data_IF_014291686910
#
_entry.id   IF_014291686910
#
_cell.length_a   1.000
_cell.length_b   1.000
_cell.length_c   1.000
_cell.angle_alpha   90.00
_cell.angle_beta   90.00
_cell.angle_gamma   90.00
#
_symmetry.space_group_name_H-M   'P 1'
#
loop_
_entity.id
_entity.type
_entity.pdbx_description
1 polymer ?
#
# COMPACT_ATOMS: atom_id res chain seq x y z
N UNK A 1 -17.15 8.68 2.08
CA UNK A 1 -17.25 9.44 3.69
C UNK A 1 -16.54 10.85 2.37
N UNK A 2 -17.08 12.09 3.66
CA UNK A 2 -16.30 12.92 3.23
C UNK A 2 -14.90 13.47 3.28
N UNK A 3 -14.52 14.59 2.86
CA UNK A 3 -12.90 15.38 3.29
C UNK A 3 -12.73 15.00 4.45
N UNK A 4 -13.95 15.59 5.79
CA UNK A 4 -13.74 16.42 7.16
C UNK A 4 -13.71 14.51 7.84
N UNK A 5 -14.24 13.89 7.57
CA UNK A 5 -14.75 12.62 8.08
C UNK A 5 -13.36 11.82 7.62
N UNK A 6 -12.34 11.58 6.79
CA UNK A 6 -11.70 11.06 6.25
C UNK A 6 -10.54 11.50 6.57
N UNK A 7 -10.39 13.00 7.26
CA UNK A 7 -9.53 13.57 8.18
C UNK A 7 -9.50 13.68 9.75
N UNK A 8 -10.46 12.46 9.73
CA UNK A 8 -10.53 12.57 11.35
C UNK A 8 -10.46 11.24 11.73
N UNK A 9 -10.15 10.15 10.40
CA UNK A 9 -9.86 9.02 10.75
C UNK A 9 -8.58 9.53 10.94
N UNK A 10 -7.45 9.69 9.47
CA UNK A 10 -6.61 10.26 9.36
C UNK A 10 -5.29 10.50 10.71
N UNK A 11 -6.17 11.62 11.86
CA UNK A 11 -6.09 11.89 12.77
C UNK A 11 -5.85 10.95 13.90
N UNK A 12 -6.92 10.23 13.64
CA UNK A 12 -6.88 9.00 14.61
C UNK A 12 -6.20 7.96 14.40
N UNK A 13 -5.82 7.67 12.89
CA UNK A 13 -4.30 6.31 12.70
C UNK A 13 -3.16 7.06 13.15
N UNK A 14 -3.23 8.23 13.37
CA UNK A 14 -1.80 8.64 13.30
C UNK A 14 -1.11 8.46 14.79
N UNK A 15 -2.70 9.45 15.86
CA UNK A 15 -2.24 8.62 17.30
C UNK A 15 -2.01 6.91 17.16
N UNK A 16 -2.83 6.21 16.63
CA UNK A 16 -2.91 4.72 16.78
C UNK A 16 -0.94 4.07 16.34
N UNK A 17 -0.39 4.87 14.97
CA UNK A 17 0.76 4.86 14.95
C UNK A 17 1.30 4.89 15.99
N UNK A 18 1.53 6.04 16.68
CA UNK A 18 2.57 6.84 17.49
C UNK A 18 2.07 5.70 19.19
N UNK A 19 0.87 4.94 19.46
CA UNK A 19 0.60 4.78 20.08
C UNK A 19 1.32 2.70 20.29
N UNK A 20 1.22 2.60 18.83
CA UNK A 20 1.85 1.69 18.81
C UNK A 20 3.58 1.17 18.96
N UNK A 21 3.72 2.23 17.98
CA UNK A 21 5.26 1.97 17.99
C UNK A 21 6.33 2.17 19.67
N UNK A 22 5.46 3.10 19.98
CA UNK A 22 5.97 3.80 21.80
C UNK A 22 5.57 2.62 22.45
N UNK A 23 4.35 1.80 22.10
CA UNK A 23 4.58 0.24 23.38
C UNK A 23 5.07 -0.72 22.84
N UNK A 24 5.40 -0.44 21.88
CA UNK A 24 6.14 -2.06 20.84
C UNK A 24 7.42 -1.50 21.76
N UNK A 25 8.59 -0.40 21.70
CA UNK A 25 9.37 -0.11 21.63
C UNK A 25 10.66 -0.13 20.00
N UNK A 26 9.84 -0.32 19.39
CA UNK A 26 9.94 -0.98 18.02
C UNK A 26 9.05 -0.19 16.73
N UNK A 27 9.68 -0.16 15.70
CA UNK A 27 8.63 0.16 14.47
C UNK A 27 9.17 1.30 13.71
N UNK A 28 8.57 1.61 12.71
CA UNK A 28 8.84 2.69 11.42
C UNK A 28 7.60 4.39 11.48
N UNK A 29 7.87 4.77 12.32
CA UNK A 29 6.72 5.76 12.59
C UNK A 29 6.41 6.63 11.23
N UNK A 30 7.95 7.19 10.89
CA UNK A 30 8.09 8.25 9.92
C UNK A 30 7.33 7.08 8.60
N UNK A 31 7.64 6.36 8.05
CA UNK A 31 6.85 5.62 6.90
C UNK A 31 5.42 5.20 7.05
N UNK A 32 4.93 4.87 8.37
CA UNK A 32 3.96 4.71 8.63
C UNK A 32 2.96 6.07 8.33
N UNK A 33 3.67 7.09 8.80
CA UNK A 33 2.80 8.54 9.02
C UNK A 33 2.38 8.56 7.76
N UNK A 34 3.75 9.12 6.53
CA UNK A 34 3.66 9.64 5.37
C UNK A 34 2.16 8.75 4.30
N UNK A 35 2.17 7.53 4.91
CA UNK A 35 1.44 6.73 3.65
C UNK A 35 -0.38 6.38 4.43
N UNK A 36 -0.51 7.66 5.60
CA UNK A 36 -1.84 7.65 5.72
C UNK A 36 -2.87 8.05 5.45
N UNK A 37 -2.61 9.26 4.28
CA UNK A 37 -3.81 9.73 3.74
C UNK A 37 -3.68 8.64 2.80
N UNK A 38 -3.53 8.29 1.68
CA UNK A 38 -3.32 7.57 0.79
C UNK A 38 -4.28 5.95 0.93
N UNK A 39 -3.67 5.28 1.92
CA UNK A 39 -4.71 4.35 2.74
C UNK A 39 -5.86 4.51 3.24
N UNK A 40 -6.17 5.38 4.50
CA UNK A 40 -7.33 5.58 4.70
C UNK A 40 -8.02 6.40 3.23
N UNK A 41 -7.91 6.88 2.27
CA UNK A 41 -8.61 7.40 0.97
C UNK A 41 -8.62 5.76 0.50
N UNK A 42 -7.85 5.09 -0.14
CA UNK A 42 -8.23 3.68 -0.44
C UNK A 42 -9.25 2.67 0.02
N UNK A 43 -9.17 2.49 1.29
CA UNK A 43 -10.07 1.98 2.08
C UNK A 43 -11.38 2.34 2.34
N UNK A 44 -10.85 3.66 3.06
CA UNK A 44 -12.74 3.89 2.80
C UNK A 44 -13.48 4.54 1.72
N UNK A 45 -12.68 4.98 0.93
CA UNK A 45 -13.52 5.66 -0.23
C UNK A 45 -13.45 4.56 -2.01
N UNK A 46 -12.50 3.80 -1.77
CA UNK A 46 -12.24 3.20 -3.13
C UNK A 46 -12.50 1.80 -3.01
N UNK A 47 -11.75 1.42 -2.18
CA UNK A 47 -12.01 -0.24 -1.68
C UNK A 47 -13.74 -0.82 -1.64
N UNK A 48 -13.83 -2.24 -2.47
CA UNK A 48 -15.11 -2.76 -1.78
C UNK A 48 -14.62 -3.64 -0.78
N UNK A 49 -15.21 -3.30 0.31
CA UNK A 49 -14.50 -4.15 1.40
C UNK A 49 -15.70 -3.85 2.37
N UNK A 50 -15.52 -5.28 3.59
CA UNK A 50 -17.28 -5.23 3.78
C UNK A 50 -16.76 -5.57 5.26
N UNK A 51 -16.87 -4.67 6.72
CA UNK A 51 -16.09 -5.24 7.95
C UNK A 51 -16.67 -6.56 8.33
N UNK A 52 -18.31 -6.53 7.67
CA UNK A 52 -18.85 -7.59 8.43
C UNK A 52 -18.59 -9.10 7.52
N UNK A 53 -18.04 -8.69 6.51
CA UNK A 53 -17.68 -9.89 5.51
C UNK A 53 -16.41 -10.16 4.96
N UNK A 54 -15.85 -9.73 5.99
CA UNK A 54 -13.85 -9.63 5.44
C UNK A 54 -13.28 -10.84 4.77
N UNK A 55 -14.21 -11.96 4.26
CA UNK A 55 -13.48 -12.87 3.59
C UNK A 55 -14.56 -13.10 2.19
N UNK A 56 -14.83 -12.45 1.48
CA UNK A 56 -16.04 -12.10 0.32
C UNK A 56 -15.02 -11.82 -0.46
N UNK A 57 -15.64 -12.90 -1.39
CA UNK A 57 -14.49 -13.81 -2.66
C UNK A 57 -15.08 -12.31 -4.05
N UNK A 58 -15.73 -11.50 -3.88
CA UNK A 58 -15.45 -10.42 -4.35
C UNK A 58 -14.96 -9.47 -4.28
N UNK A 59 -14.32 -9.28 -2.65
CA UNK A 59 -13.74 -7.53 -1.96
C UNK A 59 -12.60 -7.65 -3.04
N UNK A 60 -12.50 -6.48 -2.75
CA UNK A 60 -10.86 -5.86 -3.53
C UNK A 60 -9.80 -5.71 -3.07
N UNK A 61 -8.45 -6.34 -3.05
CA UNK A 61 -7.38 -6.77 -2.31
C UNK A 61 -6.55 -5.21 -2.42
N UNK A 62 -5.57 -5.31 -1.61
CA UNK A 62 -4.97 -4.74 -1.22
C UNK A 62 -3.62 -5.40 -0.68
N UNK A 63 -1.81 -4.42 -0.96
CA UNK A 63 -1.04 -5.33 -0.65
C UNK A 63 0.21 -3.96 -0.39
N UNK A 64 0.43 -4.12 1.06
CA UNK A 64 1.22 -3.45 1.36
C UNK A 64 2.70 -3.42 1.18
N UNK A 65 3.05 -3.38 -0.57
CA UNK A 65 4.56 -3.59 -0.57
C UNK A 65 5.43 -3.19 0.67
N UNK A 66 5.22 -1.56 0.67
CA UNK A 66 6.38 -1.00 1.66
C UNK A 66 5.90 -1.62 3.04
N UNK A 67 6.31 -2.98 3.67
CA UNK A 67 6.09 -3.91 4.58
C UNK A 67 6.39 -2.95 6.01
N UNK A 68 7.25 -1.92 5.69
CA UNK A 68 7.77 -0.95 7.17
C UNK A 68 6.50 0.01 7.32
N UNK A 69 6.04 0.03 6.78
CA UNK A 69 4.43 1.01 6.85
C UNK A 69 3.54 -0.21 7.89
N UNK A 70 3.53 -1.07 8.16
CA UNK A 70 2.78 -1.84 9.17
C UNK A 70 1.94 -1.86 10.18
N UNK A 71 2.35 -0.77 11.09
CA UNK A 71 1.91 0.43 11.81
C UNK A 71 0.45 1.22 11.15
N UNK A 72 0.57 1.86 10.36
CA UNK A 72 -0.34 2.26 9.32
C UNK A 72 -1.74 1.41 8.86
N UNK A 73 -1.12 0.49 8.65
CA UNK A 73 -1.43 -0.59 8.12
C UNK A 73 -2.84 -1.21 9.12
N UNK A 74 -2.08 -1.37 10.75
CA UNK A 74 -2.93 -2.32 11.47
C UNK A 74 -3.77 -0.87 11.98
N UNK A 75 -3.79 0.54 12.23
CA UNK A 75 -4.02 0.89 12.41
C UNK A 75 -5.72 1.43 11.57
N UNK A 76 -5.44 1.31 9.96
CA UNK A 76 -6.77 0.95 9.54
C UNK A 76 -7.25 0.32 9.73
N UNK A 77 -6.75 -0.96 9.69
CA UNK A 77 -7.45 -2.13 9.53
C UNK A 77 -8.08 -2.51 11.11
N UNK A 78 -7.86 -2.23 12.08
CA UNK A 78 -8.84 -1.61 13.35
C UNK A 78 -10.11 -1.82 13.42
N UNK A 79 -10.57 -0.96 11.80
CA UNK A 79 -11.89 -0.74 11.87
C UNK A 79 -12.65 -1.63 10.07
N UNK A 80 -11.55 -2.03 9.55
CA UNK A 80 -11.69 -2.70 8.47
C UNK A 80 -10.92 -3.78 8.14
N UNK A 81 -11.37 -4.91 8.51
CA UNK A 81 -10.56 -6.60 8.93
C UNK A 81 -9.72 -7.22 6.98
N UNK A 82 -8.96 -7.19 7.18
CA UNK A 82 -8.30 -7.99 6.10
C UNK A 82 -6.84 -7.61 5.15
N UNK A 83 -6.08 -8.57 5.84
CA UNK A 83 -4.58 -8.85 4.87
C UNK A 83 -4.55 -9.60 3.96
N UNK A 84 -4.60 -9.27 3.01
CA UNK A 84 -4.12 -9.99 1.63
C UNK A 84 -3.04 -10.81 1.83
N UNK A 85 -2.10 -9.64 2.01
CA UNK A 85 -0.74 -10.62 2.17
C UNK A 85 0.53 -9.71 3.07
N UNK A 86 1.36 -10.80 3.54
CA UNK A 86 2.52 -10.34 4.63
C UNK A 86 3.44 -10.00 3.93
N UNK A 87 4.04 -8.63 3.82
CA UNK A 87 5.38 -8.34 3.02
C UNK A 87 6.34 -8.08 4.10
N UNK A 88 7.54 -7.59 3.82
CA UNK A 88 8.78 -7.48 4.65
C UNK A 88 10.19 -7.06 3.88
N UNK A 89 10.15 -7.73 2.52
CA UNK A 89 10.86 -8.08 1.50
C UNK A 89 10.67 -6.71 0.59
N UNK A 90 11.47 -5.60 0.31
CA UNK A 90 11.19 -4.93 -0.61
C UNK A 90 11.24 -5.32 -1.96
N UNK A 91 9.97 -4.48 -2.92
CA UNK A 91 9.74 -5.17 -4.26
C UNK A 91 8.89 -6.01 -4.54
N UNK A 92 8.88 -7.25 -3.12
CA UNK A 92 8.36 -8.34 -4.01
C UNK A 92 6.71 -8.02 -3.46
N UNK A 93 5.99 -7.26 -2.64
CA UNK A 93 4.51 -6.59 -2.53
C UNK A 93 3.95 -6.41 -3.94
N UNK A 94 4.67 -6.02 -5.10
CA UNK A 94 4.63 -5.47 -6.33
C UNK A 94 3.87 -6.75 -7.08
N UNK A 95 4.66 -7.18 -7.35
CA UNK A 95 4.97 -8.91 -8.03
C UNK A 95 3.63 -9.75 -7.39
N UNK A 96 3.57 -9.28 -6.11
CA UNK A 96 2.41 -10.26 -5.70
C UNK A 96 0.92 -9.54 -5.81
N UNK A 97 0.83 -8.27 -5.96
CA UNK A 97 -0.67 -8.06 -6.76
C UNK A 97 -0.42 -8.05 -8.12
N UNK A 98 0.24 -8.16 -9.15
CA UNK A 98 0.19 -7.97 -10.46
C UNK A 98 -0.13 -9.78 -10.12
N UNK A 99 0.07 -10.77 -9.37
CA UNK A 99 -0.48 -12.28 -9.95
C UNK A 99 -1.90 -12.18 -9.13
N UNK A 100 -2.19 -11.18 -8.35
CA UNK A 100 -3.98 -11.15 -7.60
C UNK A 100 -4.51 -10.50 -8.81
N UNK A 101 -4.07 -9.58 -9.41
CA UNK A 101 -4.92 -9.08 -10.42
C UNK A 101 -4.76 -9.99 -11.57
N UNK A 102 -3.50 -10.17 -12.01
CA UNK A 102 -4.02 -11.19 -13.54
C UNK A 102 -4.70 -12.33 -12.93
N UNK A 103 -4.71 -13.50 -11.61
CA UNK A 103 -5.55 -14.27 -11.38
C UNK A 103 -7.25 -13.79 -11.34
N UNK A 104 -7.27 -12.26 -10.68
CA UNK A 104 -8.64 -12.44 -10.96
C UNK A 104 -9.23 -12.05 -12.17
N UNK A 105 -8.38 -11.56 -13.37
CA UNK A 105 -8.99 -11.26 -14.38
C UNK A 105 -8.71 -13.01 -14.98
N UNK A 106 -8.35 -13.44 -15.39
CA UNK A 106 -8.22 -14.84 -15.41
C UNK A 106 -9.77 -15.85 -15.20
N UNK A 107 -10.12 -15.09 -13.77
CA UNK A 107 -11.11 -16.14 -13.14
C UNK A 107 -12.26 -15.30 -13.57
N UNK A 108 -12.37 -14.22 -14.74
CA UNK A 108 -13.72 -13.43 -15.02
C UNK A 108 -14.29 -12.73 -13.60
N UNK A 109 -13.39 -12.38 -12.53
CA UNK A 109 -13.99 -11.48 -11.21
C UNK A 109 -13.38 -10.03 -11.51
N UNK A 110 -14.03 -9.23 -10.93
CA UNK A 110 -14.42 -8.20 -10.89
C UNK A 110 -13.49 -7.46 -9.67
N UNK A 111 -12.78 -7.87 -9.40
CA UNK A 111 -11.73 -7.48 -8.07
C UNK A 111 -10.56 -6.33 -8.76
N UNK A 112 -10.31 -5.76 -8.02
CA UNK A 112 -9.59 -4.32 -7.96
C UNK A 112 -7.96 -5.22 -7.01
N UNK A 113 -7.29 -4.62 -7.69
CA UNK A 113 -6.26 -4.78 -6.54
C UNK A 113 -5.31 -3.48 -6.51
N UNK A 114 -5.23 -3.33 -4.97
CA UNK A 114 -4.41 -1.99 -4.77
C UNK A 114 -3.10 -2.45 -4.32
N UNK A 115 -1.78 -1.75 -5.05
CA UNK A 115 -0.65 -2.14 -4.16
C UNK A 115 0.04 -0.72 -3.45
N UNK A 116 0.79 -0.42 -2.53
CA UNK A 116 1.38 0.79 -2.30
C UNK A 116 2.65 0.38 -1.86
N UNK A 117 3.65 1.20 -2.37
CA UNK A 117 5.00 1.31 -2.44
C UNK A 117 5.86 2.46 -1.86
N UNK A 118 6.91 2.31 -1.68
CA UNK A 118 7.66 3.25 -1.40
C UNK A 118 8.55 3.64 -2.23
N UNK A 119 8.76 4.97 -2.54
CA UNK A 119 9.49 5.66 -3.70
C UNK A 119 11.27 4.81 -3.48
N UNK A 120 11.98 4.31 -1.94
CA UNK A 120 12.88 4.43 -1.97
C UNK A 120 13.11 2.84 -2.41
N UNK A 121 11.50 1.98 -1.96
CA UNK A 121 11.49 0.39 -2.74
C UNK A 121 11.92 0.59 -4.60
N UNK A 122 11.21 1.94 -5.22
CA UNK A 122 11.30 1.67 -6.57
C UNK A 122 12.67 1.60 -6.99
N UNK A 123 13.71 1.65 -5.99
CA UNK A 123 14.87 1.06 -6.48
C UNK A 123 15.28 -0.33 -6.94
N UNK A 124 13.91 -1.31 -6.50
CA UNK A 124 14.16 -2.39 -6.89
C UNK A 124 13.62 -2.66 -8.30
N UNK A 125 14.68 -3.38 -9.24
CA UNK A 125 14.33 -3.70 -9.88
C UNK A 125 13.32 -4.47 -10.47
N UNK A 126 13.06 -5.42 -9.59
CA UNK A 126 11.80 -6.09 -9.45
C UNK A 126 10.55 -5.55 -9.52
N UNK A 127 10.20 -4.04 -9.11
CA UNK A 127 8.99 -3.29 -9.31
C UNK A 127 9.08 -3.26 -10.72
N UNK A 128 10.29 -2.42 -11.39
CA UNK A 128 9.47 -2.46 -12.91
C UNK A 128 9.56 -3.38 -13.98
N UNK A 129 10.14 -4.63 -13.48
CA UNK A 129 9.78 -5.92 -14.09
C UNK A 129 8.21 -6.51 -14.09
N UNK A 130 7.74 -5.86 -12.55
CA UNK A 130 6.41 -6.22 -12.44
C UNK A 130 5.58 -5.52 -13.03
N UNK A 131 5.79 -4.00 -13.35
CA UNK A 131 5.01 -3.13 -13.49
C UNK A 131 4.92 -3.06 -15.58
N UNK A 132 6.10 -3.93 -16.39
CA UNK A 132 6.12 -4.38 -17.36
C UNK A 132 5.41 -5.25 -17.56
N UNK A 133 5.17 -6.70 -16.50
CA UNK A 133 4.52 -7.65 -16.50
C UNK A 133 2.71 -6.72 -16.81
N UNK A 134 2.55 -6.32 -15.78
CA UNK A 134 1.57 -5.52 -15.83
C UNK A 134 0.66 -4.98 -17.38
N UNK A 135 1.72 -4.10 -17.32
CA UNK A 135 1.28 -3.49 -18.85
C UNK A 135 0.94 -4.20 -19.92
N UNK A 136 1.82 -5.89 -20.24
CA UNK A 136 1.75 -6.48 -21.26
C UNK A 136 0.34 -7.16 -20.95
N UNK A 137 0.13 -7.63 -20.04
CA UNK A 137 -1.03 -8.45 -19.03
C UNK A 137 -2.49 -7.17 -19.22
N UNK A 138 -2.12 -6.12 -19.64
CA UNK A 138 -2.80 -5.14 -19.97
C UNK A 138 -3.95 -5.35 -18.28
N UNK A 139 -3.25 -5.15 -16.77
CA UNK A 139 -4.33 -5.31 -15.61
C UNK A 139 -4.49 -4.16 -15.28
N UNK A 140 -5.92 -4.03 -15.92
CA UNK A 140 -6.69 -2.60 -15.74
C UNK A 140 -7.79 -2.31 -14.51
N UNK A 141 -7.23 -4.06 -13.54
CA UNK A 141 -7.64 -3.92 -12.14
C UNK A 141 -6.76 -3.52 -11.31
N UNK A 142 -5.49 -3.27 -11.87
CA UNK A 142 -4.41 -3.29 -10.88
C UNK A 142 -4.50 -1.54 -10.60
N UNK A 143 -4.15 -1.32 -9.29
CA UNK A 143 -4.01 0.04 -9.18
C UNK A 143 -2.61 0.20 -8.41
N UNK A 144 -1.30 0.72 -8.99
CA UNK A 144 0.10 0.49 -7.87
C UNK A 144 0.13 2.26 -7.74
N UNK A 145 0.28 2.61 -6.46
CA UNK A 145 0.26 3.80 -5.88
C UNK A 145 1.65 3.82 -5.33
N UNK A 146 2.68 4.99 -5.23
CA UNK A 146 3.69 4.99 -4.62
C UNK A 146 3.83 6.33 -3.52
N UNK A 147 4.09 5.98 -2.47
CA UNK A 147 4.36 6.98 -1.47
C UNK A 147 5.48 7.21 -1.51
N UNK A 148 5.64 8.65 -2.14
CA UNK A 148 6.78 9.58 -2.74
C UNK A 148 7.35 10.87 -1.40
N UNK A 149 7.63 10.32 -0.44
CA UNK A 149 7.95 10.77 0.72
C UNK A 149 9.52 11.56 0.45
N UNK A 150 10.23 11.61 -0.37
CA UNK A 150 11.93 11.40 -0.79
C UNK A 150 12.33 10.93 0.20
N UNK A 151 12.24 10.03 1.37
CA UNK A 151 13.05 9.15 2.54
C UNK A 151 13.25 8.24 2.13
N UNK A 152 14.35 7.17 2.68
CA UNK A 152 14.43 6.24 2.69
C UNK A 152 15.36 6.05 4.17
N UNK A 153 15.88 4.79 4.49
CA UNK A 153 16.73 4.57 5.42
C UNK A 153 17.94 5.49 6.20
N UNK A 154 18.72 5.70 5.24
CA UNK A 154 19.98 5.77 4.91
C UNK A 154 19.98 7.14 4.72
N UNK A 155 18.41 8.14 4.66
CA UNK A 155 18.58 9.36 3.89
C UNK A 155 17.47 10.00 3.07
N UNK A 156 18.08 11.30 2.19
CA UNK A 156 17.02 11.15 0.89
C UNK A 156 17.25 10.07 0.17
N UNK A 157 16.21 10.43 -0.79
CA UNK A 157 16.11 9.50 -2.27
C UNK A 157 17.47 9.85 -2.86
N UNK A 158 17.47 11.35 -2.87
CA UNK A 158 18.72 12.42 -3.53
C UNK A 158 20.44 11.75 -3.66
N UNK A 159 20.34 11.72 -1.90
CA UNK A 159 21.73 11.64 -1.88
C UNK A 159 22.21 9.94 -1.98
N UNK A 160 20.86 8.91 -1.68
CA UNK A 160 21.43 7.42 -1.63
C UNK A 160 21.67 7.02 -2.91
N UNK A 161 20.40 6.84 -3.86
CA UNK A 161 20.63 6.73 -4.87
C UNK A 161 18.85 7.08 -5.69
N UNK A 162 19.42 8.38 -6.20
CA UNK A 162 18.14 9.25 -7.08
C UNK A 162 18.14 8.06 -7.83
N UNK A 163 15.83 8.52 -8.00
CA UNK A 163 15.18 7.79 -9.25
C UNK A 163 14.61 8.48 -10.38
N UNK A 164 15.19 9.91 -10.14
CA UNK A 164 14.86 11.00 -10.82
C UNK A 164 13.49 11.18 -11.25
N UNK A 165 12.70 11.70 -11.82
CA UNK A 165 11.39 11.76 -12.46
C UNK A 165 10.61 10.60 -12.29
N UNK A 166 9.78 9.86 -11.29
CA UNK A 166 9.07 8.77 -10.62
C UNK A 166 7.94 8.81 -12.11
N UNK A 167 7.27 9.94 -12.20
CA UNK A 167 6.04 10.29 -13.30
C UNK A 167 6.18 9.90 -14.90
N UNK A 168 7.33 10.46 -14.63
CA UNK A 168 7.64 10.32 -16.05
C UNK A 168 8.63 8.88 -16.89
N UNK A 169 8.74 7.81 -16.22
CA UNK A 169 9.37 6.62 -16.26
C UNK A 169 8.04 5.31 -16.44
#
# INVERSE_FOLDING_TARGET
MNTAELSRVCRQVRRDIINMTANAGSGHPGGSLSAVELMVSVFYNHMRVDPQNPKAENRDRFVLSKGHAAPCYYGVLAKVPGIDASTGSLGQGCSIAVGMALGAKLQGKDTKVFAMLGDGECQEGQIWEALMSAAHYKLDNLTVMVDNNGLQIDGSNNEVMSLGDLAAK
#
